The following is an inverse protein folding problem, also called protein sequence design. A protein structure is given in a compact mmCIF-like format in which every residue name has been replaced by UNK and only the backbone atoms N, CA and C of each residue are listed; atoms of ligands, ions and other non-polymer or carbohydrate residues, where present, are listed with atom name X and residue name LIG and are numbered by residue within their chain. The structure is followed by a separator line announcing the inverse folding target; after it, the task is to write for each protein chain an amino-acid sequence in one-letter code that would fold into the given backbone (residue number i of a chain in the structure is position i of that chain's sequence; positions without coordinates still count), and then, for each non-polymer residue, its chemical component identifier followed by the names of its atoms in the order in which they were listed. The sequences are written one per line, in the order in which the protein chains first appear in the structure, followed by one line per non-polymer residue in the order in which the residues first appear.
data_IF_698959357777
#
_entry.id   IF_698959357777
#
_cell.length_a   1.000
_cell.length_b   1.000
_cell.length_c   1.000
_cell.angle_alpha   90.00
_cell.angle_beta   90.00
_cell.angle_gamma   90.00
#
_symmetry.space_group_name_H-M   'P 1'
#
loop_
_entity.id
_entity.type
_entity.pdbx_description
1 polymer ?
#
# COMPACT_ATOMS: atom_id res chain seq x y z
N UNK A 1 75.00 13.16 -44.71
CA UNK A 1 73.34 13.61 -44.65
C UNK A 1 72.64 13.49 -43.17
N UNK A 2 72.91 12.23 -42.44
CA UNK A 2 72.47 12.05 -41.04
C UNK A 2 73.31 13.68 -40.07
N UNK A 3 74.14 13.70 -40.11
CA UNK A 3 74.88 14.70 -39.59
C UNK A 3 73.98 16.36 -39.23
N UNK A 4 73.67 16.30 -40.76
CA UNK A 4 72.66 18.02 -41.20
C UNK A 4 71.56 17.71 -40.26
N UNK A 5 71.08 16.48 -40.30
CA UNK A 5 69.32 15.98 -40.07
C UNK A 5 69.49 16.08 -38.10
N UNK A 6 70.62 15.83 -37.63
CA UNK A 6 70.70 15.81 -35.93
C UNK A 6 71.14 17.52 -35.25
N UNK A 7 71.87 17.92 -35.91
CA UNK A 7 72.10 19.61 -35.61
C UNK A 7 70.40 19.85 -36.09
N UNK A 8 69.74 19.95 -37.30
CA UNK A 8 68.65 20.78 -37.03
C UNK A 8 67.44 20.16 -36.50
N UNK A 9 67.58 19.07 -35.55
CA UNK A 9 66.32 18.77 -34.66
C UNK A 9 66.96 18.83 -33.65
N UNK A 10 68.15 19.09 -32.85
CA UNK A 10 68.81 19.86 -32.08
C UNK A 10 68.44 20.99 -31.84
N UNK A 11 68.92 21.82 -32.42
CA UNK A 11 68.15 23.08 -32.78
C UNK A 11 66.60 23.49 -32.57
N UNK A 12 65.72 22.33 -33.60
CA UNK A 12 64.08 22.33 -33.33
C UNK A 12 63.81 22.48 -31.74
N UNK A 13 64.52 21.55 -31.08
CA UNK A 13 64.03 21.15 -29.30
C UNK A 13 65.00 21.73 -28.42
N UNK A 14 65.74 22.15 -28.94
CA UNK A 14 66.57 22.75 -27.78
C UNK A 14 65.95 23.65 -26.20
N UNK A 15 64.93 24.12 -27.38
CA UNK A 15 64.16 24.76 -25.98
C UNK A 15 63.51 23.88 -24.73
N UNK A 16 63.14 22.75 -25.44
CA UNK A 16 62.18 21.77 -24.52
C UNK A 16 63.26 21.28 -23.40
N UNK A 17 64.39 20.93 -24.34
CA UNK A 17 65.50 20.66 -23.50
C UNK A 17 65.79 21.41 -22.31
N UNK A 18 66.07 22.53 -22.59
CA UNK A 18 66.08 23.69 -21.25
C UNK A 18 65.16 23.77 -20.63
N UNK A 19 63.73 23.68 -21.03
CA UNK A 19 62.83 23.37 -20.11
C UNK A 19 62.76 22.21 -18.76
N UNK A 20 63.51 21.30 -19.69
CA UNK A 20 63.70 19.82 -18.73
C UNK A 20 64.73 20.65 -17.65
N UNK A 21 65.82 20.99 -17.95
CA UNK A 21 66.90 21.16 -17.34
C UNK A 21 66.38 22.17 -16.19
N UNK A 22 65.59 23.11 -16.78
CA UNK A 22 65.41 24.03 -15.57
C UNK A 22 64.52 23.55 -14.72
N UNK A 23 63.70 23.14 -14.74
CA UNK A 23 62.68 22.00 -13.92
C UNK A 23 63.75 20.61 -12.97
N UNK A 24 64.35 20.52 -13.75
CA UNK A 24 65.36 19.38 -12.50
C UNK A 24 66.05 20.66 -12.32
N UNK A 25 66.76 21.51 -12.38
CA UNK A 25 67.48 22.15 -11.39
C UNK A 25 66.50 22.88 -10.54
N UNK A 26 65.45 23.44 -10.33
CA UNK A 26 64.35 23.91 -9.89
C UNK A 26 64.04 22.68 -8.58
N UNK A 27 63.50 21.51 -9.28
CA UNK A 27 63.37 20.21 -8.11
C UNK A 27 63.99 20.25 -7.37
N UNK A 28 65.62 19.99 -7.86
CA UNK A 28 66.72 19.73 -7.59
C UNK A 28 67.32 20.72 -6.60
N UNK A 29 67.13 21.92 -6.19
CA UNK A 29 67.36 22.69 -5.34
C UNK A 29 66.15 23.05 -4.46
N UNK A 30 65.19 22.23 -4.56
CA UNK A 30 64.15 22.45 -3.14
C UNK A 30 63.47 24.05 -3.13
N UNK A 31 63.74 24.73 -4.10
CA UNK A 31 63.40 26.39 -4.28
C UNK A 31 61.58 25.82 -4.40
N UNK A 32 61.12 25.09 -5.21
CA UNK A 32 60.05 24.73 -5.63
C UNK A 32 59.39 24.07 -3.88
N UNK A 33 58.54 24.98 -3.13
CA UNK A 33 57.82 24.87 -2.18
C UNK A 33 57.31 23.57 -2.04
N UNK A 34 57.76 22.22 -0.94
CA UNK A 34 56.54 21.28 -0.78
C UNK A 34 55.13 21.29 -0.99
N UNK A 35 55.15 22.00 -1.05
CA UNK A 35 53.45 22.55 -0.76
C UNK A 35 52.70 23.30 -2.15
N UNK A 36 52.71 22.67 -3.27
CA UNK A 36 51.84 23.28 -4.12
C UNK A 36 50.51 22.14 -4.46
N UNK A 37 50.20 22.19 -3.18
CA UNK A 37 49.14 21.15 -2.67
C UNK A 37 47.55 21.84 -3.17
N UNK A 38 48.05 22.35 -4.69
CA UNK A 38 46.85 23.34 -4.91
C UNK A 38 45.25 22.54 -4.96
N UNK A 39 45.63 20.79 -5.01
CA UNK A 39 44.33 19.84 -4.61
C UNK A 39 44.26 19.41 -2.87
N UNK A 40 44.69 20.75 -2.22
CA UNK A 40 44.59 20.48 -0.88
C UNK A 40 43.04 21.03 -0.88
N UNK A 41 41.74 20.11 -0.60
CA UNK A 41 40.58 20.12 -0.17
C UNK A 41 40.98 21.27 1.12
N UNK A 42 40.12 22.19 0.80
CA UNK A 42 40.00 23.77 1.27
C UNK A 42 39.39 22.87 2.54
N UNK A 43 39.65 22.55 4.20
CA UNK A 43 38.69 22.45 5.01
C UNK A 43 38.04 23.63 5.30
N UNK A 44 36.21 23.25 4.55
CA UNK A 44 35.19 24.07 4.67
C UNK A 44 35.07 24.39 6.13
N UNK A 45 35.78 24.99 6.53
CA UNK A 45 35.32 25.71 8.31
C UNK A 45 33.92 26.52 8.11
N UNK A 46 33.13 25.98 8.18
CA UNK A 46 31.90 26.46 8.57
C UNK A 46 31.08 27.41 9.45
N UNK A 47 31.64 28.50 8.52
CA UNK A 47 31.18 30.10 8.95
C UNK A 47 30.55 30.32 7.59
N UNK A 48 30.05 29.43 6.87
CA UNK A 48 28.45 29.28 5.80
C UNK A 48 27.38 28.42 6.03
N UNK A 49 27.80 28.39 7.68
CA UNK A 49 26.20 27.43 7.90
C UNK A 49 24.92 27.25 6.66
N UNK A 50 24.20 28.99 7.07
CA UNK A 50 22.89 29.53 6.42
C UNK A 50 22.90 28.97 5.16
N UNK A 51 23.83 28.66 4.03
CA UNK A 51 24.31 28.86 2.78
C UNK A 51 23.70 26.99 2.44
N UNK A 52 25.02 26.31 3.14
CA UNK A 52 24.77 25.16 3.35
C UNK A 52 23.50 24.29 3.51
N UNK A 53 22.63 24.94 4.76
CA UNK A 53 21.72 24.90 4.79
C UNK A 53 20.35 25.60 3.52
N UNK A 54 20.65 26.07 3.09
CA UNK A 54 19.84 26.43 1.55
C UNK A 54 19.92 25.26 0.75
N UNK A 55 21.14 25.32 0.34
CA UNK A 55 21.16 23.87 -0.67
C UNK A 55 20.91 22.83 -0.65
N UNK A 56 21.14 22.44 1.13
CA UNK A 56 20.30 21.02 1.59
C UNK A 56 18.77 21.55 1.19
N UNK A 57 18.16 22.57 1.55
CA UNK A 57 16.71 22.71 1.62
C UNK A 57 16.56 22.27 -0.23
N UNK A 58 17.02 23.25 -1.03
CA UNK A 58 17.25 22.72 -2.48
C UNK A 58 17.01 21.71 -3.13
N UNK A 59 18.57 20.34 -2.80
CA UNK A 59 18.21 19.04 -3.16
C UNK A 59 17.00 18.28 -2.50
N UNK A 60 16.80 18.83 -1.16
CA UNK A 60 15.51 18.07 -0.61
C UNK A 60 14.22 18.18 -1.40
N UNK A 61 14.17 18.78 -2.46
CA UNK A 61 13.24 19.13 -3.27
C UNK A 61 13.44 18.06 -4.65
N UNK A 62 14.30 17.66 -4.99
CA UNK A 62 15.60 16.90 -5.65
C UNK A 62 15.34 15.55 -5.18
N UNK A 63 15.49 15.34 -4.37
CA UNK A 63 15.44 14.29 -3.41
C UNK A 63 13.94 13.49 -3.53
N UNK A 64 13.43 13.14 -4.47
CA UNK A 64 11.70 12.18 -4.19
C UNK A 64 11.69 11.06 -5.23
N UNK A 65 11.24 10.30 -4.76
CA UNK A 65 10.42 8.74 -5.25
C UNK A 65 8.75 9.14 -5.63
N UNK A 66 8.90 9.03 -7.43
CA UNK A 66 7.27 9.12 -7.96
C UNK A 66 6.81 7.63 -8.04
N UNK A 67 4.95 7.11 -7.92
CA UNK A 67 4.42 5.69 -8.12
C UNK A 67 3.55 6.82 -9.03
N UNK A 68 3.26 5.94 -10.09
CA UNK A 68 2.79 6.40 -11.14
C UNK A 68 1.43 4.74 -11.35
N UNK A 69 0.28 4.95 -10.87
CA UNK A 69 -0.82 4.22 -10.70
C UNK A 69 -1.98 4.46 -11.61
N UNK A 70 -2.80 3.01 -11.95
CA UNK A 70 -3.81 3.26 -11.92
C UNK A 70 -4.84 2.83 -10.92
N UNK A 71 -5.92 3.39 -10.84
CA UNK A 71 -7.02 2.88 -9.78
C UNK A 71 -8.60 3.04 -9.94
N UNK A 72 -9.31 2.49 -9.56
CA UNK A 72 -10.92 2.44 -9.59
C UNK A 72 -11.84 2.75 -8.12
N UNK A 73 -12.59 4.00 -8.58
CA UNK A 73 -13.67 4.12 -7.25
C UNK A 73 -14.74 3.91 -7.82
N UNK A 74 -15.86 3.67 -7.01
CA UNK A 74 -17.38 3.75 -7.29
C UNK A 74 -18.31 4.69 -6.51
N UNK A 75 -19.23 5.02 -6.85
CA UNK A 75 -19.97 5.79 -5.96
C UNK A 75 -20.85 4.95 -4.71
N UNK A 76 -20.95 4.09 -4.80
CA UNK A 76 -21.69 2.85 -3.93
C UNK A 76 -20.56 2.35 -2.84
N UNK A 77 -19.52 2.34 -3.39
CA UNK A 77 -17.90 2.59 -2.22
C UNK A 77 -18.11 3.52 -1.43
N UNK A 78 -18.31 4.94 -2.15
CA UNK A 78 -18.51 6.04 -1.52
C UNK A 78 -19.69 6.37 -0.20
N UNK A 79 -20.66 5.81 -0.83
CA UNK A 79 -21.94 6.29 0.25
C UNK A 79 -21.62 4.63 1.44
N UNK A 80 -21.05 3.99 1.36
CA UNK A 80 -21.11 3.11 2.35
C UNK A 80 -20.05 3.44 3.38
N UNK A 81 -18.60 4.40 2.83
CA UNK A 81 -17.91 5.25 3.77
C UNK A 81 -18.82 6.20 4.25
N UNK A 82 -19.75 7.03 3.66
CA UNK A 82 -20.89 8.44 4.05
C UNK A 82 -21.25 7.72 5.58
N UNK A 83 -22.22 6.36 5.38
CA UNK A 83 -22.78 5.89 6.00
C UNK A 83 -22.15 5.44 7.39
N UNK A 84 -21.21 4.97 7.28
CA UNK A 84 -20.21 4.72 8.46
C UNK A 84 -19.99 5.67 8.97
N UNK A 85 -19.33 6.56 8.50
CA UNK A 85 -18.52 8.42 9.10
C UNK A 85 -19.96 8.97 9.50
N UNK A 86 -21.45 8.90 9.12
CA UNK A 86 -21.79 10.00 9.55
C UNK A 86 -23.05 9.27 10.00
N UNK A 87 -22.81 8.18 10.70
CA UNK A 87 -24.40 7.13 11.22
C UNK A 87 -25.26 7.89 12.15
N UNK A 88 -24.61 8.86 12.71
CA UNK A 88 -25.05 9.82 13.71
C UNK A 88 -26.07 10.69 13.24
N UNK A 89 -24.95 11.47 12.02
CA UNK A 89 -25.57 12.53 11.69
C UNK A 89 -26.91 12.31 10.76
N UNK A 90 -26.96 11.05 10.41
CA UNK A 90 -28.00 10.63 9.64
C UNK A 90 -29.09 10.52 9.82
N UNK A 91 -29.61 9.64 11.19
CA UNK A 91 -29.45 9.92 12.35
C UNK A 91 -30.93 10.85 12.45
N UNK A 92 -30.23 12.18 13.12
CA UNK A 92 -30.11 13.84 13.34
C UNK A 92 -31.03 14.54 12.77
N UNK A 93 -29.90 14.68 11.82
CA UNK A 93 -29.39 15.51 10.79
C UNK A 93 -30.22 15.30 9.13
N UNK A 94 -30.84 14.29 8.36
CA UNK A 94 -30.72 13.53 7.14
C UNK A 94 -30.63 14.54 6.14
N UNK A 95 -31.41 15.11 6.21
CA UNK A 95 -31.98 16.12 5.18
C UNK A 95 -30.87 16.91 4.07
N UNK A 96 -29.60 17.40 4.68
CA UNK A 96 -28.62 18.22 4.71
C UNK A 96 -27.59 17.49 3.47
N UNK A 97 -27.22 15.74 3.96
CA UNK A 97 -26.63 14.67 3.31
C UNK A 97 -27.43 14.23 2.29
N UNK A 98 -29.00 14.13 2.18
CA UNK A 98 -29.22 13.76 1.00
C UNK A 98 -29.53 14.95 -0.32
N UNK A 99 -29.56 16.04 0.14
CA UNK A 99 -29.49 17.42 -0.86
C UNK A 99 -28.01 17.31 -1.60
N UNK A 100 -27.13 16.83 -0.93
CA UNK A 100 -25.47 16.49 -1.45
C UNK A 100 -25.26 15.42 -2.51
N UNK A 101 -25.78 14.36 -1.52
CA UNK A 101 -25.94 12.54 -2.00
C UNK A 101 -27.90 12.70 -2.35
N UNK A 102 -28.10 12.70 -3.41
CA UNK A 102 -29.34 12.13 -3.45
C UNK A 102 -30.07 10.53 -3.56
N UNK A 103 -28.95 9.75 -3.81
CA UNK A 103 -29.03 8.39 -4.24
C UNK A 103 -28.50 7.83 -2.51
N UNK A 104 -28.01 8.78 -1.78
CA UNK A 104 -27.56 7.88 -0.62
C UNK A 104 -28.59 7.53 0.09
N UNK A 105 -29.97 7.88 0.61
CA UNK A 105 -31.53 7.57 1.05
C UNK A 105 -31.82 6.39 0.65
N UNK A 106 -32.04 6.50 -0.49
CA UNK A 106 -32.46 5.04 -1.17
C UNK A 106 -31.24 3.71 -1.26
N UNK A 107 -29.87 4.25 -1.21
CA UNK A 107 -28.52 3.68 -1.28
C UNK A 107 -29.03 2.91 0.65
N UNK A 108 -29.34 3.93 1.56
CA UNK A 108 -29.14 3.55 2.41
C UNK A 108 -30.44 3.00 2.95
N UNK A 109 -31.81 2.80 2.38
CA UNK A 109 -32.75 1.57 2.76
C UNK A 109 -32.58 0.23 1.84
N UNK A 110 -31.76 0.37 0.88
CA UNK A 110 -31.88 -0.86 0.25
C UNK A 110 -30.75 -1.90 1.37
N UNK A 111 -29.62 -0.56 2.09
CA UNK A 111 -28.46 -1.51 2.71
C UNK A 111 -28.68 -2.04 3.90
N UNK A 112 -29.34 -1.29 4.40
CA UNK A 112 -30.98 -1.75 5.71
C UNK A 112 -31.36 -3.10 5.32
N UNK A 113 -32.11 -3.04 4.50
CA UNK A 113 -32.82 -4.18 3.99
C UNK A 113 -32.19 -5.48 3.79
N UNK A 114 -30.99 -5.04 3.28
CA UNK A 114 -29.83 -6.63 2.55
C UNK A 114 -29.30 -6.96 4.00
N UNK A 115 -29.01 -6.17 4.73
CA UNK A 115 -28.28 -6.12 5.94
C UNK A 115 -29.09 -6.90 6.51
N UNK A 116 -30.22 -6.76 7.07
CA UNK A 116 -31.04 -7.45 8.27
C UNK A 116 -31.29 -8.82 7.51
N UNK A 117 -31.27 -9.32 6.08
CA UNK A 117 -31.37 -10.36 5.56
C UNK A 117 -30.16 -11.30 5.74
N UNK A 118 -29.00 -10.77 5.56
CA UNK A 118 -27.56 -10.73 5.62
C UNK A 118 -27.13 -11.92 7.06
N UNK A 119 -27.83 -10.79 8.31
CA UNK A 119 -27.70 -11.16 9.83
C UNK A 119 -28.67 -12.08 10.15
N UNK A 120 -29.67 -12.30 9.28
CA UNK A 120 -31.00 -13.66 9.61
C UNK A 120 -30.14 -14.59 8.61
N UNK A 121 -29.23 -14.54 7.56
CA UNK A 121 -29.00 -15.91 7.04
C UNK A 121 -27.63 -16.54 8.00
N UNK A 122 -26.90 -15.50 8.46
CA UNK A 122 -25.85 -15.09 9.18
C UNK A 122 -25.74 -16.38 10.55
N UNK A 123 -27.09 -15.75 11.15
CA UNK A 123 -27.24 -16.71 12.07
C UNK A 123 -28.50 -17.88 12.49
N UNK A 124 -29.01 -18.14 10.46
CA UNK A 124 -29.60 -19.40 10.36
C UNK A 124 -28.26 -20.72 10.18
N UNK A 125 -27.36 -20.21 9.14
CA UNK A 125 -25.55 -20.87 8.96
C UNK A 125 -25.30 -21.18 9.98
N UNK A 126 -25.39 -20.41 11.13
CA UNK A 126 -24.27 -20.71 12.66
C UNK A 126 -25.01 -21.99 13.33
N UNK A 127 -26.55 -21.96 13.21
CA UNK A 127 -27.19 -22.54 13.90
C UNK A 127 -27.91 -23.92 13.07
N UNK A 128 -27.55 -24.39 11.91
CA UNK A 128 -27.21 -25.54 10.42
C UNK A 128 -26.01 -25.93 10.79
N UNK A 129 -24.53 -24.99 11.00
CA UNK A 129 -23.32 -25.87 11.36
C UNK A 129 -23.62 -26.49 12.48
N UNK A 130 -24.07 -25.96 13.75
CA UNK A 130 -24.02 -26.55 14.79
C UNK A 130 -25.02 -27.88 14.82
N UNK A 131 -26.43 -27.66 14.04
CA UNK A 131 -26.88 -29.02 13.61
C UNK A 131 -25.98 -29.96 13.11
N UNK A 132 -25.32 -29.88 12.06
CA UNK A 132 -24.49 -30.49 11.16
C UNK A 132 -23.64 -31.67 12.51
N UNK A 133 -22.49 -30.67 12.91
CA UNK A 133 -21.52 -31.07 14.20
C UNK A 133 -22.68 -32.07 15.24
N UNK A 134 -23.53 -31.79 15.74
CA UNK A 134 -24.25 -32.46 16.67
C UNK A 134 -24.93 -34.25 15.66
N UNK A 135 -25.28 -33.70 14.74
CA UNK A 135 -25.44 -34.85 13.55
C UNK A 135 -24.27 -36.06 13.31
N UNK A 136 -23.67 -35.63 13.29
CA UNK A 136 -22.43 -36.20 12.95
C UNK A 136 -21.97 -37.16 13.92
N UNK A 137 -21.60 -36.49 15.35
CA UNK A 137 -21.50 -36.94 16.90
C UNK A 137 -22.38 -38.01 17.11
N UNK A 138 -23.60 -37.74 16.48
CA UNK A 138 -24.56 -38.91 16.80
C UNK A 138 -24.63 -40.27 15.83
N UNK A 139 -24.56 -39.69 14.77
CA UNK A 139 -24.02 -40.92 13.68
C UNK A 139 -22.99 -41.88 14.09
N UNK A 140 -21.77 -41.06 14.41
CA UNK A 140 -20.31 -41.91 14.90
C UNK A 140 -21.26 -42.64 16.15
N UNK A 141 -21.70 -42.02 16.85
CA UNK A 141 -21.95 -43.00 18.32
C UNK A 141 -23.31 -44.24 18.03
N UNK A 142 -23.66 -44.04 17.02
CA UNK A 142 -25.03 -44.83 16.47
C UNK A 142 -23.91 -45.87 16.11
N UNK A 143 -22.90 -45.75 14.96
CA UNK A 143 -22.12 -46.99 14.40
C UNK A 143 -21.25 -47.62 15.23
N UNK A 144 -20.88 -46.70 16.50
CA UNK A 144 -19.77 -47.66 17.46
C UNK A 144 -21.29 -48.79 18.20
N UNK A 145 -22.06 -48.23 18.78
CA UNK A 145 -23.12 -49.19 19.17
C UNK A 145 -23.05 -50.27 18.19
N UNK A 146 -23.74 -50.11 17.16
CA UNK A 146 -24.22 -51.44 15.78
C UNK A 146 -22.92 -51.98 15.87
N UNK A 147 -21.25 -51.81 16.03
CA UNK A 147 -20.54 -52.56 16.04
C UNK A 147 -20.44 -53.50 17.09
N UNK A 148 -20.81 -52.61 18.53
CA UNK A 148 -20.43 -53.55 19.73
C UNK A 148 -21.79 -54.50 19.80
N UNK A 149 -22.77 -53.96 19.34
CA UNK A 149 -24.03 -55.19 19.30
C UNK A 149 -23.56 -56.19 18.94
N UNK A 150 -23.28 -56.16 16.68
CA UNK A 150 -22.87 -56.43 16.44
C UNK A 150 -21.87 -58.04 16.83
N UNK A 151 -20.97 -57.74 17.15
CA UNK A 151 -19.60 -57.99 18.28
C UNK A 151 -20.17 -59.18 19.02
N UNK A 152 -21.74 -58.41 19.64
CA UNK A 152 -22.24 -59.35 20.95
C UNK A 152 -23.38 -60.46 20.16
N UNK A 153 -23.61 -60.05 19.18
CA UNK A 153 -24.40 -61.55 18.38
C UNK A 153 -23.61 -62.41 18.36
N UNK A 154 -22.32 -62.21 17.88
CA UNK A 154 -20.92 -63.28 17.65
C UNK A 154 -20.87 -64.06 18.57
N UNK A 155 -20.80 -63.67 19.67
CA UNK A 155 -20.59 -64.25 20.99
C UNK A 155 -22.01 -64.81 21.98
N UNK A 156 -23.24 -64.72 21.65
CA UNK A 156 -24.61 -64.88 22.09
C UNK A 156 -24.31 -66.52 22.61
N UNK A 157 -24.67 -67.03 23.90
CA UNK A 157 -24.86 -68.38 24.15
C UNK A 157 -25.91 -69.04 24.13
N UNK A 158 -26.86 -68.18 23.94
CA UNK A 158 -28.23 -68.67 23.83
C UNK A 158 -29.17 -68.10 22.84
N UNK A 159 -29.96 -68.95 22.05
CA UNK A 159 -31.11 -68.28 20.90
C UNK A 159 -31.62 -67.19 21.90
N UNK A 160 -32.35 -66.93 22.41
CA UNK A 160 -33.32 -65.75 23.02
C UNK A 160 -32.04 -65.04 23.15
N UNK A 161 -30.96 -64.62 23.83
CA UNK A 161 -30.10 -63.72 24.03
C UNK A 161 -29.90 -63.06 22.62
N UNK A 162 -29.30 -63.95 21.52
CA UNK A 162 -29.31 -63.81 20.40
C UNK A 162 -30.58 -62.81 19.99
N UNK A 163 -31.46 -63.06 20.14
CA UNK A 163 -32.94 -62.61 19.49
C UNK A 163 -33.18 -61.19 20.51
N UNK A 164 -32.94 -60.91 21.24
CA UNK A 164 -32.92 -59.76 22.16
C UNK A 164 -32.22 -58.71 21.55
N UNK A 165 -30.44 -58.79 21.04
CA UNK A 165 -29.36 -58.09 20.86
C UNK A 165 -29.86 -58.12 19.31
N UNK A 166 -30.34 -58.74 18.20
CA UNK A 166 -31.00 -58.93 17.00
C UNK A 166 -31.74 -57.71 16.80
N UNK A 167 -33.42 -57.49 17.97
CA UNK A 167 -33.96 -56.32 18.30
C UNK A 167 -33.23 -55.13 18.82
N UNK A 168 -32.62 -55.08 19.29
CA UNK A 168 -31.70 -53.78 19.91
C UNK A 168 -31.05 -53.17 18.45
N UNK A 169 -30.54 -53.99 17.78
CA UNK A 169 -29.72 -53.48 16.54
C UNK A 169 -30.59 -53.19 15.73
N UNK A 170 -32.19 -53.40 15.60
CA UNK A 170 -33.06 -53.25 14.32
C UNK A 170 -33.40 -51.82 15.06
N UNK A 171 -33.74 -51.71 16.30
CA UNK A 171 -34.32 -50.72 16.84
C UNK A 171 -33.15 -49.00 16.52
N UNK A 172 -31.88 -49.66 16.72
CA UNK A 172 -30.70 -48.64 16.45
C UNK A 172 -30.27 -48.45 15.54
N UNK A 173 -31.11 -49.38 14.53
CA UNK A 173 -30.82 -49.02 12.55
C UNK A 173 -32.10 -48.22 12.31
N UNK A 174 -32.96 -48.48 13.06
CA UNK A 174 -34.27 -47.38 12.46
C UNK A 174 -33.98 -46.16 13.27
N UNK A 175 -33.55 -45.87 13.95
CA UNK A 175 -33.51 -44.84 14.80
C UNK A 175 -32.13 -43.77 13.69
N UNK A 176 -31.05 -44.89 13.37
CA UNK A 176 -30.66 -44.33 12.72
C UNK A 176 -31.17 -43.71 11.37
N UNK A 177 -32.20 -44.24 10.74
CA UNK A 177 -32.63 -43.79 9.43
C UNK A 177 -33.30 -42.43 9.90
N UNK A 178 -33.84 -42.53 11.10
CA UNK A 178 -35.05 -41.42 11.74
C UNK A 178 -33.97 -40.20 11.46
N UNK A 179 -32.52 -40.04 12.57
CA UNK A 179 -31.93 -38.95 11.85
C UNK A 179 -31.32 -38.95 10.87
N UNK A 180 -31.11 -39.71 9.90
CA UNK A 180 -30.63 -39.28 8.52
C UNK A 180 -32.15 -38.57 7.94
N UNK A 181 -33.48 -39.16 8.34
CA UNK A 181 -34.68 -38.48 6.96
C UNK A 181 -34.15 -36.78 8.20
N UNK A 182 -34.30 -36.83 9.52
CA UNK A 182 -34.21 -35.47 9.88
C UNK A 182 -33.49 -34.35 9.67
N UNK A 183 -32.20 -35.02 9.44
CA UNK A 183 -30.61 -34.53 8.42
C UNK A 183 -31.44 -33.80 6.95
N UNK A 184 -31.62 -34.46 6.30
CA UNK A 184 -32.40 -34.36 4.66
C UNK A 184 -33.07 -33.37 5.05
N UNK A 185 -34.07 -33.23 6.05
CA UNK A 185 -35.27 -32.30 5.87
C UNK A 185 -34.77 -31.33 6.53
N UNK A 186 -33.93 -30.84 7.31
CA UNK A 186 -33.68 -29.74 8.10
C UNK A 186 -32.39 -29.09 6.80
N UNK A 187 -31.39 -29.82 6.20
CA UNK A 187 -30.75 -29.53 4.87
C UNK A 187 -31.25 -29.15 3.45
N UNK A 188 -32.61 -29.56 2.94
CA UNK A 188 -33.02 -29.34 2.29
C UNK A 188 -34.26 -27.68 2.58
N UNK A 189 -34.14 -27.84 4.36
CA UNK A 189 -34.67 -26.20 4.76
C UNK A 189 -33.77 -24.93 4.83
N UNK A 190 -32.57 -25.21 4.96
CA UNK A 190 -31.02 -24.59 4.42
C UNK A 190 -30.91 -24.55 3.34
N UNK A 191 -31.10 -25.03 2.57
CA UNK A 191 -30.68 -25.14 1.20
C UNK A 191 -31.67 -23.97 0.47
N UNK A 192 -33.23 -24.24 1.22
CA UNK A 192 -33.87 -23.39 0.66
C UNK A 192 -33.69 -21.97 1.06
N UNK A 193 -33.41 -21.23 2.28
CA UNK A 193 -32.52 -20.14 2.65
C UNK A 193 -31.82 -19.88 1.67
N UNK A 194 -30.76 -20.99 2.31
CA UNK A 194 -29.30 -20.26 0.87
C UNK A 194 -29.67 -19.86 0.01
N UNK A 195 -30.51 -20.75 -0.69
CA UNK A 195 -31.06 -19.92 -2.29
C UNK A 195 -31.83 -18.81 -2.23
N UNK A 196 -32.23 -18.49 -1.42
CA UNK A 196 -33.68 -16.93 -1.21
C UNK A 196 -32.26 -16.04 -0.78
N UNK A 197 -31.62 -16.28 -0.07
CA UNK A 197 -30.31 -15.59 0.30
C UNK A 197 -29.02 -14.76 -0.79
N UNK A 198 -28.97 -15.80 -1.80
CA UNK A 198 -28.20 -15.57 -2.75
C UNK A 198 -28.91 -14.60 -3.72
N UNK A 199 -30.48 -15.12 -3.81
CA UNK A 199 -31.05 -14.34 -5.01
C UNK A 199 -31.11 -12.95 -4.34
N UNK A 200 -31.25 -13.02 -2.79
CA UNK A 200 -31.34 -11.47 -2.55
C UNK A 200 -30.12 -10.71 -2.77
N UNK A 201 -29.10 -11.39 -2.73
CA UNK A 201 -27.54 -10.82 -2.69
C UNK A 201 -27.55 -10.83 -3.88
N UNK A 202 -27.77 -11.21 -4.93
CA UNK A 202 -27.69 -10.68 -6.25
C UNK A 202 -28.61 -9.77 -6.64
N UNK A 203 -29.72 -9.55 -6.49
CA UNK A 203 -31.10 -8.12 -6.93
C UNK A 203 -30.29 -7.01 -6.29
N UNK A 204 -29.83 -7.32 -4.92
CA UNK A 204 -29.13 -6.16 -4.36
C UNK A 204 -28.14 -5.57 -5.00
N UNK A 205 -26.64 -6.47 -5.54
CA UNK A 205 -26.31 -6.00 -6.05
C UNK A 205 -25.96 -5.22 -7.66
N UNK A 206 -27.46 -5.74 -8.53
CA UNK A 206 -28.09 -5.34 -9.50
C UNK A 206 -28.88 -4.03 -9.46
N UNK A 207 -29.22 -3.41 -8.03
CA UNK A 207 -29.51 -2.48 -7.67
C UNK A 207 -28.52 -1.23 -7.71
N UNK A 208 -27.42 -1.92 -6.91
CA UNK A 208 -26.08 -0.93 -6.58
C UNK A 208 -25.63 -0.44 -7.96
N UNK A 209 -26.04 -1.57 -9.22
CA UNK A 209 -25.85 -1.08 -10.91
C UNK A 209 -26.33 -0.49 -11.24
N UNK A 210 -27.63 0.27 -11.01
CA UNK A 210 -28.66 0.92 -11.50
C UNK A 210 -28.27 2.75 -11.36
N UNK A 211 -27.90 2.97 -10.31
CA UNK A 211 -27.00 4.21 -9.94
C UNK A 211 -25.62 4.59 -9.39
N UNK A 212 -24.52 4.04 -10.11
CA UNK A 212 -23.28 3.93 -9.87
C UNK A 212 -22.56 4.51 -10.94
N UNK A 213 -21.53 5.29 -10.05
CA UNK A 213 -20.74 6.31 -11.12
C UNK A 213 -19.72 5.48 -10.81
N UNK A 214 -18.67 5.01 -11.85
CA UNK A 214 -17.60 4.62 -11.77
C UNK A 214 -16.48 5.46 -12.05
N UNK A 215 -15.48 5.78 -11.65
CA UNK A 215 -13.93 6.82 -12.30
C UNK A 215 -13.05 5.64 -12.08
N UNK A 216 -12.63 5.58 -13.33
CA UNK A 216 -10.80 4.88 -13.00
C UNK A 216 -10.30 6.45 -13.22
N UNK A 217 -9.11 6.48 -12.10
CA UNK A 217 -8.09 7.52 -12.16
C UNK A 217 -6.68 7.38 -12.27
N UNK A 218 -6.47 7.53 -13.14
CA UNK A 218 -4.58 7.50 -13.07
C UNK A 218 -3.36 8.65 -12.91
N UNK A 219 -3.03 8.33 -11.98
CA UNK A 219 -2.31 9.84 -11.41
C UNK A 219 -0.93 9.03 -10.79
N UNK A 220 -0.21 9.90 -10.14
CA UNK A 220 1.60 9.97 -9.54
C UNK A 220 1.13 10.16 -7.50
N UNK A 221 1.76 9.76 -7.22
CA UNK A 221 2.40 9.87 -5.51
C UNK A 221 3.64 10.14 -5.94
N UNK A 222 4.02 11.42 -5.09
CA UNK A 222 5.90 11.89 -4.82
C UNK A 222 5.55 11.75 -3.83
N UNK A 223 6.53 10.82 -2.85
CA UNK A 223 6.97 10.65 -1.78
C UNK A 223 8.59 11.35 -1.63
N UNK A 224 8.76 12.49 -0.60
CA UNK A 224 9.99 12.64 -0.27
C UNK A 224 10.39 13.28 0.84
N UNK A 225 11.66 13.93 1.39
CA UNK A 225 11.41 14.45 2.71
C UNK A 225 11.57 15.95 2.43
N UNK A 226 10.43 16.36 3.25
CA UNK A 226 10.39 17.86 3.97
C UNK A 226 12.07 18.34 4.57
N UNK A 227 12.73 19.21 4.22
CA UNK A 227 13.42 19.56 4.69
C UNK A 227 14.02 21.05 4.95
N UNK A 228 12.38 21.22 4.97
CA UNK A 228 12.27 23.13 4.95
C UNK A 228 12.36 23.29 6.42
N UNK A 229 12.22 22.33 7.37
CA UNK A 229 12.60 22.49 8.59
C UNK A 229 13.94 22.25 9.01
N UNK A 230 14.97 21.86 8.75
CA UNK A 230 16.14 21.15 8.76
C UNK A 230 16.69 22.66 9.88
N UNK A 231 17.30 22.25 10.90
CA UNK A 231 18.13 23.34 11.50
C UNK A 231 19.83 23.59 11.58
N UNK A 232 20.43 23.91 11.87
CA UNK A 232 21.65 23.46 12.08
C UNK A 232 22.37 22.90 12.95
N UNK A 233 21.48 23.02 13.57
CA UNK A 233 21.87 21.82 14.92
C UNK A 233 21.63 20.52 14.60
N UNK A 234 21.00 20.13 13.43
CA UNK A 234 21.08 19.01 12.69
C UNK A 234 21.96 18.48 12.19
N UNK A 235 23.06 19.20 11.58
CA UNK A 235 24.24 19.33 10.46
C UNK A 235 25.46 19.92 11.62
N UNK A 236 25.72 17.90 11.78
CA UNK A 236 27.39 18.61 12.38
C UNK A 236 28.72 17.48 12.06
N UNK A 237 29.82 18.09 11.88
CA UNK A 237 30.87 17.41 11.16
C UNK A 237 31.64 16.79 12.65
N UNK A 238 31.99 15.76 12.85
CA UNK A 238 32.66 14.67 14.01
C UNK A 238 34.22 15.53 14.37
N UNK A 239 34.40 16.41 15.46
CA UNK A 239 35.11 16.91 16.15
C UNK A 239 36.99 15.69 15.70
N UNK A 240 36.68 14.58 15.65
CA UNK A 240 37.82 13.73 15.82
C UNK A 240 37.83 13.75 13.64
N UNK A 241 37.11 13.58 13.19
CA UNK A 241 37.40 13.47 11.77
C UNK A 241 36.69 14.88 10.93
N UNK A 242 37.18 15.74 10.33
CA UNK A 242 36.49 16.72 9.85
C UNK A 242 36.52 16.33 8.58
N UNK A 243 36.00 15.55 8.15
CA UNK A 243 36.17 14.76 6.81
C UNK A 243 34.50 13.57 7.39
N UNK A 244 34.00 13.56 8.06
CA UNK A 244 33.05 13.09 8.70
C UNK A 244 32.12 13.74 9.27
N UNK A 245 30.80 13.80 8.12
CA UNK A 245 29.59 14.37 8.38
C UNK A 245 28.31 13.84 9.04
N UNK A 246 27.74 14.24 9.99
CA UNK A 246 26.44 13.58 10.53
C UNK A 246 25.17 14.53 10.55
N UNK A 247 24.14 13.63 9.41
CA UNK A 247 23.36 14.57 9.76
C UNK A 247 21.67 14.02 9.94
N UNK A 248 20.73 15.03 10.99
CA UNK A 248 19.64 14.43 11.19
C UNK A 248 18.42 14.88 10.39
N UNK A 249 17.66 13.80 9.46
CA UNK A 249 16.29 14.60 8.76
C UNK A 249 15.36 13.74 8.80
N UNK A 250 14.22 13.92 8.51
CA UNK A 250 12.59 13.62 8.96
C UNK A 250 12.24 12.63 8.10
N UNK A 251 11.82 11.00 8.62
CA UNK A 251 11.35 10.78 7.98
C UNK A 251 10.39 11.06 6.54
N UNK A 252 10.50 10.11 5.60
CA UNK A 252 9.87 10.81 4.24
C UNK A 252 8.43 10.60 4.41
N UNK A 253 7.77 11.04 3.79
CA UNK A 253 6.34 11.18 3.90
C UNK A 253 5.90 11.43 2.35
N UNK A 254 4.64 11.43 1.93
CA UNK A 254 3.55 12.05 0.58
C UNK A 254 3.53 13.47 0.66
N UNK A 255 4.31 13.73 -0.30
CA UNK A 255 4.22 15.41 -0.52
C UNK A 255 2.90 15.65 -1.40
N UNK A 256 2.69 15.06 -2.40
CA UNK A 256 1.45 15.01 -3.35
C UNK A 256 1.48 14.16 -3.63
N UNK A 257 -0.52 14.22 -4.22
CA UNK A 257 -0.96 13.48 -4.83
C UNK A 257 -2.04 13.77 -5.89
N UNK A 258 -1.76 13.21 -6.82
CA UNK A 258 -2.20 13.83 -8.03
C UNK A 258 -2.84 13.10 -9.34
N UNK A 259 -4.47 13.21 -9.81
CA UNK A 259 -4.72 12.50 -10.40
C UNK A 259 -4.93 14.10 -11.76
N UNK A 260 -3.88 13.87 -12.98
CA UNK A 260 -4.24 14.68 -14.09
C UNK A 260 -5.51 15.15 -14.11
N UNK A 261 -6.48 16.41 -14.11
CA UNK A 261 -7.69 16.20 -15.16
C UNK A 261 -7.64 16.01 -16.45
N UNK A 262 -6.62 16.45 -17.14
CA UNK A 262 -6.53 16.33 -18.74
C UNK A 262 -5.79 14.98 -19.11
N UNK A 263 -4.70 15.02 -20.04
CA UNK A 263 -4.54 13.76 -21.04
C UNK A 263 -2.59 13.78 -20.30
N UNK A 264 -2.87 12.30 -20.27
CA UNK A 264 -1.45 11.92 -19.97
C UNK A 264 -1.17 11.36 -21.14
N UNK A 265 0.05 12.64 -21.88
CA UNK A 265 0.58 11.76 -23.40
C UNK A 265 1.07 10.76 -23.31
N UNK A 266 1.10 9.64 -23.52
CA UNK A 266 1.51 8.68 -24.31
C UNK A 266 2.09 8.96 -24.92
N UNK A 267 3.09 7.84 -25.51
CA UNK A 267 3.94 7.46 -26.87
C UNK A 267 3.25 7.09 -28.24
N UNK A 268 1.97 6.26 -27.79
CA UNK A 268 0.91 5.86 -28.57
C UNK A 268 -0.40 6.59 -28.58
N UNK A 269 -0.92 7.07 -27.31
CA UNK A 269 -2.66 7.72 -27.34
C UNK A 269 -2.46 8.74 -26.34
N UNK A 270 -3.33 10.12 -26.50
CA UNK A 270 -3.96 10.59 -25.10
C UNK A 270 -4.98 9.87 -24.27
N UNK A 271 -4.48 9.91 -22.87
CA UNK A 271 -5.08 8.73 -22.17
C UNK A 271 -5.85 9.79 -20.97
N UNK A 272 -7.00 10.26 -20.58
CA UNK A 272 -7.47 10.85 -19.20
C UNK A 272 -7.04 10.33 -18.27
N UNK A 273 -6.64 11.72 -17.16
CA UNK A 273 -6.49 10.39 -15.48
C UNK A 273 -7.67 10.56 -14.95
N UNK A 274 -9.09 11.14 -15.13
CA UNK A 274 -10.10 10.83 -14.92
C UNK A 274 -10.67 10.23 -16.04
N UNK A 275 -11.20 9.02 -16.28
CA UNK A 275 -12.39 7.94 -17.15
C UNK A 275 -13.05 8.12 -16.66
N UNK A 276 -14.69 7.87 -16.91
CA UNK A 276 -15.77 7.86 -16.64
C UNK A 276 -16.38 6.26 -17.10
N UNK A 277 -16.73 5.65 -16.12
CA UNK A 277 -16.73 4.47 -16.67
C UNK A 277 -17.72 4.25 -15.84
N UNK A 278 -18.64 5.03 -16.75
CA UNK A 278 -20.72 4.23 -16.18
C UNK A 278 -21.00 2.76 -17.44
N UNK A 279 -20.96 1.95 -16.61
CA UNK A 279 -21.29 0.59 -17.30
C UNK A 279 -22.24 0.53 -17.59
N UNK A 280 -22.83 0.41 -19.33
CA UNK A 280 -23.59 0.21 -20.07
C UNK A 280 -24.72 -0.43 -19.49
N UNK A 281 -25.14 -0.29 -18.60
CA UNK A 281 -26.50 -0.70 -18.36
C UNK A 281 -27.30 0.11 -19.41
N UNK A 282 -28.51 -0.70 -19.79
CA UNK A 282 -29.63 -0.10 -20.74
C UNK A 282 -30.13 1.44 -20.41
N UNK A 283 -29.42 1.59 -19.17
CA UNK A 283 -29.93 3.33 -18.36
C UNK A 283 -29.43 4.42 -19.19
N UNK A 284 -30.07 4.93 -19.19
CA UNK A 284 -29.64 6.58 -19.86
C UNK A 284 -28.94 7.84 -19.01
N UNK A 285 -28.20 6.67 -17.90
CA UNK A 285 -27.55 7.22 -16.82
C UNK A 285 -26.40 8.19 -17.76
N UNK A 286 -26.12 9.22 -17.87
CA UNK A 286 -25.14 10.14 -17.81
C UNK A 286 -24.38 11.25 -16.34
N UNK A 287 -23.15 11.29 -16.70
CA UNK A 287 -22.59 12.51 -15.68
C UNK A 287 -23.79 13.91 -15.18
N UNK A 288 -24.85 14.03 -15.65
CA UNK A 288 -25.87 14.77 -15.49
C UNK A 288 -26.45 14.19 -14.36
N UNK A 289 -26.75 13.04 -14.33
CA UNK A 289 -27.75 12.30 -13.17
C UNK A 289 -26.86 12.46 -12.04
N UNK A 290 -25.38 13.09 -11.55
CA UNK A 290 -24.97 12.88 -10.76
C UNK A 290 -24.69 14.31 -10.07
N UNK A 291 -24.77 14.13 -8.57
CA UNK A 291 -24.47 15.90 -8.08
C UNK A 291 -22.51 16.03 -8.15
N UNK A 292 -22.43 17.35 -7.82
CA UNK A 292 -21.10 17.80 -8.09
C UNK A 292 -20.16 17.17 -7.03
N UNK A 293 -21.32 17.02 -5.90
CA UNK A 293 -20.31 16.21 -4.63
C UNK A 293 -20.10 14.76 -4.69
N UNK A 294 -21.08 14.09 -5.28
CA UNK A 294 -20.97 12.64 -5.81
C UNK A 294 -19.55 12.82 -6.48
N UNK A 295 -19.95 13.37 -7.65
CA UNK A 295 -18.75 12.94 -8.50
C UNK A 295 -17.09 13.19 -8.21
N UNK A 296 -17.06 14.25 -7.35
CA UNK A 296 -15.71 15.00 -6.12
C UNK A 296 -15.97 13.85 -5.21
N UNK A 297 -16.76 13.08 -4.43
CA UNK A 297 -16.38 12.52 -3.79
C UNK A 297 -16.03 11.02 -4.08
N UNK A 298 -16.36 10.60 -5.61
CA UNK A 298 -15.85 9.40 -5.99
C UNK A 298 -14.15 9.65 -6.83
N UNK A 299 -13.70 10.86 -6.97
CA UNK A 299 -12.55 11.40 -7.82
C UNK A 299 -11.49 11.58 -6.36
N UNK A 300 -12.07 11.78 -5.19
CA UNK A 300 -11.46 11.99 -4.20
C UNK A 300 -10.90 10.81 -3.62
N UNK A 301 -11.83 9.55 -3.74
CA UNK A 301 -12.00 8.21 -3.32
C UNK A 301 -10.61 7.76 -4.26
N UNK A 302 -10.92 7.80 -5.38
CA UNK A 302 -9.26 7.15 -6.41
C UNK A 302 -7.97 7.95 -5.61
N UNK A 303 -7.96 9.23 -5.00
CA UNK A 303 -6.83 9.84 -4.90
C UNK A 303 -6.48 9.08 -3.62
N UNK A 304 -7.10 8.68 -2.63
CA UNK A 304 -7.11 8.25 -1.48
C UNK A 304 -6.50 6.67 -2.12
N UNK A 305 -7.44 6.10 -2.82
CA UNK A 305 -6.88 4.11 -3.09
C UNK A 305 -5.48 4.62 -3.51
N UNK A 306 -5.13 5.37 -4.55
CA UNK A 306 -4.03 5.83 -5.32
C UNK A 306 -2.71 5.59 -3.97
N UNK A 307 -2.94 6.70 -3.62
CA UNK A 307 -1.88 7.08 -2.36
C UNK A 307 -1.23 5.21 -1.50
N UNK A 308 -3.08 4.60 -0.65
CA UNK A 308 -2.78 3.82 -0.46
C UNK A 308 -1.99 2.88 -1.36
N UNK A 309 -2.24 2.53 -2.41
CA UNK A 309 -1.34 1.70 -3.37
C UNK A 309 0.05 2.15 -3.48
N UNK A 310 0.30 3.05 -3.55
CA UNK A 310 1.90 3.83 -3.50
C UNK A 310 2.75 3.11 -2.36
N UNK A 311 1.79 3.20 -1.22
CA UNK A 311 2.51 3.11 -0.21
C UNK A 311 2.27 1.17 0.46
N UNK A 312 1.47 0.67 -0.28
CA UNK A 312 2.03 -0.99 -0.26
C UNK A 312 3.07 -1.32 -1.36
N UNK A 313 3.43 -0.63 -2.15
CA UNK A 313 4.48 -0.63 -3.55
C UNK A 313 5.85 -0.19 -3.22
N UNK A 314 5.85 0.50 -1.20
CA UNK A 314 6.85 0.60 -0.68
C UNK A 314 7.41 2.08 -1.14
N UNK A 315 6.66 3.53 -1.84
CA UNK A 315 6.81 4.10 -2.10
C UNK A 315 7.96 5.02 -1.41
N UNK A 316 7.97 4.89 0.22
CA UNK A 316 8.07 6.02 1.16
C UNK A 316 9.90 5.37 1.44
N UNK A 317 9.84 3.83 1.51
CA UNK A 317 11.10 3.25 1.09
C UNK A 317 12.35 3.39 0.06
N UNK A 318 10.99 3.76 -1.46
CA UNK A 318 12.08 4.29 -2.29
C UNK A 318 12.34 5.75 -1.88
N UNK A 319 11.64 6.60 -1.79
CA UNK A 319 11.74 7.87 -1.57
C UNK A 319 12.98 8.13 0.06
N UNK A 320 13.09 6.75 0.95
CA UNK A 320 14.11 7.35 1.67
C UNK A 320 15.50 6.97 1.20
N UNK A 321 15.78 5.71 0.25
CA UNK A 321 17.00 5.20 -0.48
C UNK A 321 16.91 6.51 -1.53
N UNK A 322 16.23 7.01 -2.24
CA UNK A 322 16.35 8.20 -3.08
C UNK A 322 17.20 9.29 -2.14
N UNK A 323 16.52 9.78 -1.17
CA UNK A 323 17.53 10.92 -0.05
C UNK A 323 18.65 10.35 0.00
N UNK A 324 19.36 9.14 0.49
CA UNK A 324 20.48 9.21 1.68
C UNK A 324 21.15 9.05 0.00
N UNK A 325 21.00 8.33 -0.69
CA UNK A 325 21.78 8.23 -2.20
C UNK A 325 21.93 9.74 -2.56
N UNK A 326 20.84 10.88 -2.79
CA UNK A 326 21.16 12.25 -3.18
C UNK A 326 21.95 13.43 -2.36
N UNK A 327 21.49 12.41 -0.71
CA UNK A 327 22.47 13.64 0.21
C UNK A 327 23.94 13.16 0.31
N UNK A 328 24.43 11.64 0.27
CA UNK A 328 25.54 11.39 0.19
C UNK A 328 26.32 11.68 -0.66
N UNK A 329 25.89 11.90 -2.35
CA UNK A 329 26.50 12.46 -3.45
C UNK A 329 26.26 13.49 -3.24
N UNK A 330 25.86 14.66 -2.38
CA UNK A 330 26.29 15.89 -1.94
C UNK A 330 26.98 15.96 -1.63
N UNK A 331 27.25 15.62 0.04
CA UNK A 331 28.33 15.94 0.50
C UNK A 331 30.01 15.47 0.16
N UNK A 332 29.39 14.06 -0.47
CA UNK A 332 30.64 13.82 -1.39
C UNK A 332 31.35 14.55 -2.30
N UNK A 333 30.45 15.20 -3.18
CA UNK A 333 30.98 16.63 -3.89
C UNK A 333 31.49 17.86 -3.15
N UNK A 334 31.35 18.21 -1.79
CA UNK A 334 31.41 19.23 -1.05
C UNK A 334 32.70 18.36 -0.64
N UNK A 335 33.42 17.43 -0.71
CA UNK A 335 35.04 16.99 -0.26
C UNK A 335 34.98 16.05 1.13
N UNK A 336 33.70 15.76 1.73
CA UNK A 336 33.30 14.52 2.92
C UNK A 336 33.82 13.27 2.34
N UNK A 337 34.19 12.55 3.21
CA UNK A 337 35.03 11.23 2.91
C UNK A 337 33.73 10.29 3.31
N UNK A 338 33.08 10.80 4.85
CA UNK A 338 32.46 10.01 5.29
C UNK A 338 30.91 10.61 5.14
N UNK A 339 29.72 10.41 5.25
CA UNK A 339 28.47 10.71 5.47
C UNK A 339 27.43 9.91 6.38
N UNK A 340 26.91 10.09 7.20
CA UNK A 340 26.08 9.80 8.36
C UNK A 340 24.47 10.40 8.33
N UNK A 341 23.37 9.56 7.57
CA UNK A 341 22.41 10.37 7.43
C UNK A 341 21.54 9.22 8.56
N UNK A 342 20.55 9.78 9.55
CA UNK A 342 20.00 9.66 10.68
C UNK A 342 18.58 10.07 10.61
N UNK A 343 17.57 9.06 10.73
CA UNK A 343 15.97 9.97 10.40
C UNK A 343 15.80 10.36 11.73
N UNK A 344 14.73 11.21 12.47
CA UNK A 344 13.91 11.59 13.30
C UNK A 344 13.19 10.56 13.19
N UNK A 345 13.21 9.51 14.07
CA UNK A 345 12.35 8.82 14.73
C UNK A 345 11.08 9.53 15.38
N UNK A 346 9.95 9.28 15.69
CA UNK A 346 8.91 9.83 16.07
C UNK A 346 9.46 9.70 18.06
N UNK A 347 9.83 9.08 18.52
CA UNK A 347 10.92 8.95 19.71
C UNK A 347 11.83 10.33 19.85
N UNK A 348 12.40 10.32 19.16
CA UNK A 348 13.24 11.75 18.94
C UNK A 348 12.57 13.14 19.63
N UNK A 349 11.60 13.32 18.64
CA UNK A 349 10.63 14.64 19.06
C UNK A 349 10.03 15.08 20.35
N UNK A 350 9.41 13.38 20.74
CA UNK A 350 9.01 13.46 22.38
C UNK A 350 10.40 14.12 23.54
N UNK A 351 11.92 13.52 23.09
CA UNK A 351 13.39 14.10 24.05
C UNK A 351 13.70 15.57 23.31
N UNK A 352 13.12 16.16 21.97
CA UNK A 352 13.83 17.65 22.17
C UNK A 352 12.89 18.13 22.66
N UNK A 353 11.69 17.94 22.79
CA UNK A 353 10.46 19.16 23.38
C UNK A 353 10.37 19.23 24.91
N UNK A 354 11.26 18.22 25.69
CA UNK A 354 10.99 18.41 27.11
C UNK A 354 12.86 18.83 27.60
#
# INVERSE_FOLDING_TARGET
MVFLAIVNFIKKYWFIFLLIVVYILIAGLNILPRGLNIFKKHRLLIDETPVVVKEIKEIGELSTAEFYGEVYADLNEVYSELLVKYEDSLRYNPSSFYEKYPGLKEYRKENHSFRSEEIIFEKESESYELFISQYYKKIENYRKKEVELKKHIGSAVSKSEKKKIEKRLDDLLEKTKDEQRAYISKKEKFNGKEKSYRKAKSDYRKKRKKRNLVYIGRGWVKAGINLNNLSDKEIFIDDSDSLYIHILIPEPSILDVDINPWFIHTRKKKIKGFELFIAKTNSALTKANFTHFEVNAVKHKCKIKLEQDALEKGLLKAAKKSAITTLENFFHLLGFEKVKINFKTKDYELISNN
#
